data_IF_710682280799
#
_entry.id   IF_710682280799
#
_cell.length_a   1.000
_cell.length_b   1.000
_cell.length_c   1.000
_cell.angle_alpha   90.00
_cell.angle_beta   90.00
_cell.angle_gamma   90.00
#
_symmetry.space_group_name_H-M   'P 1'
#
loop_
_entity.id
_entity.type
_entity.pdbx_description
1 polymer ?
#
# COMPACT_ATOMS: atom_id res chain seq x y z
N UNK A 1 -10.13 1.47 -24.95
CA UNK A 1 -10.87 1.27 -23.29
C UNK A 1 -12.30 2.36 -23.18
N UNK A 2 -13.53 2.12 -23.21
CA UNK A 2 -14.88 2.58 -23.29
C UNK A 2 -15.36 3.60 -21.92
N UNK A 3 -15.28 4.91 -22.05
CA UNK A 3 -16.08 5.39 -21.22
C UNK A 3 -17.47 4.50 -21.27
N UNK A 4 -17.58 3.76 -20.12
CA UNK A 4 -19.32 2.58 -20.14
C UNK A 4 -19.43 4.08 -18.89
N UNK A 5 -20.54 5.38 -19.08
CA UNK A 5 -21.44 5.92 -17.97
C UNK A 5 -21.67 4.91 -17.09
N UNK A 6 -21.25 4.46 -15.89
CA UNK A 6 -21.31 3.12 -15.31
C UNK A 6 -22.90 4.02 -14.30
N UNK A 7 -23.65 2.79 -14.90
CA UNK A 7 -25.14 3.76 -13.86
C UNK A 7 -24.71 3.46 -12.18
N UNK A 8 -25.56 4.37 -11.91
CA UNK A 8 -24.82 4.82 -10.04
C UNK A 8 -25.63 3.47 -9.41
N UNK A 9 -26.55 2.90 -9.80
CA UNK A 9 -26.51 1.34 -9.70
C UNK A 9 -25.13 0.31 -9.45
N UNK A 10 -24.28 0.76 -10.64
CA UNK A 10 -23.29 -0.44 -11.11
C UNK A 10 -22.22 0.15 -10.17
N UNK A 11 -22.10 1.33 -10.41
CA UNK A 11 -20.94 1.95 -9.53
C UNK A 11 -21.04 1.80 -7.83
N UNK A 12 -21.92 1.74 -7.39
CA UNK A 12 -22.13 1.55 -6.38
C UNK A 12 -22.17 0.02 -5.96
N UNK A 13 -22.31 -1.01 -6.85
CA UNK A 13 -22.29 -2.42 -6.67
C UNK A 13 -20.46 -2.39 -6.48
N UNK A 14 -20.08 -1.84 -7.60
CA UNK A 14 -18.46 -2.03 -7.73
C UNK A 14 -17.88 -1.63 -6.09
N UNK A 15 -18.34 -0.31 -5.76
CA UNK A 15 -17.44 0.24 -4.66
C UNK A 15 -18.05 -0.80 -3.24
N UNK A 16 -19.36 -1.29 -2.72
CA UNK A 16 -19.51 -2.41 -2.18
C UNK A 16 -18.57 -3.54 -2.46
N UNK A 17 -18.52 -4.26 -3.60
CA UNK A 17 -17.46 -5.29 -3.52
C UNK A 17 -15.87 -4.62 -3.53
N UNK A 18 -15.40 -3.90 -3.61
CA UNK A 18 -14.30 -3.46 -3.24
C UNK A 18 -14.11 -2.63 -1.36
N UNK A 19 -15.02 -2.79 -0.67
CA UNK A 19 -15.26 -2.34 0.77
C UNK A 19 -15.77 -3.73 0.99
N UNK A 20 -16.28 -4.72 0.80
CA UNK A 20 -16.08 -5.98 1.44
C UNK A 20 -15.10 -6.49 1.28
N UNK A 21 -14.28 -6.49 0.09
CA UNK A 21 -13.17 -7.29 -0.02
C UNK A 21 -11.86 -6.31 0.83
N UNK A 22 -12.13 -5.08 1.24
CA UNK A 22 -11.33 -4.49 2.23
C UNK A 22 -11.54 -4.68 3.63
N UNK A 23 -12.75 -5.34 3.88
CA UNK A 23 -13.49 -5.66 5.35
C UNK A 23 -13.19 -7.08 5.34
N UNK A 24 -12.77 -8.08 4.57
CA UNK A 24 -12.22 -9.59 4.30
C UNK A 24 -10.91 -9.64 4.99
N UNK A 25 -10.39 -8.54 4.53
CA UNK A 25 -8.83 -8.54 4.75
C UNK A 25 -8.84 -7.91 6.02
N UNK A 26 -8.85 -6.73 6.45
CA UNK A 26 -9.18 -6.41 7.91
C UNK A 26 -9.24 -7.19 9.09
N UNK A 27 -10.59 -7.95 8.64
CA UNK A 27 -11.05 -9.44 9.63
C UNK A 27 -9.77 -10.45 10.11
N UNK A 28 -9.17 -10.20 9.05
CA UNK A 28 -7.87 -11.45 9.27
C UNK A 28 -6.73 -11.27 10.09
N UNK A 29 -6.74 -9.81 9.37
CA UNK A 29 -5.27 -8.84 10.32
C UNK A 29 -5.49 -8.28 11.94
N UNK A 30 -7.01 -8.15 12.09
CA UNK A 30 -7.59 -6.86 12.96
C UNK A 30 -7.60 -5.49 13.13
N UNK A 31 -7.20 -5.56 11.78
CA UNK A 31 -7.44 -3.99 10.85
C UNK A 31 -8.96 -3.61 11.53
N UNK A 32 -9.03 -1.95 10.81
CA UNK A 32 -9.75 -1.48 10.80
C UNK A 32 -10.02 -0.52 9.16
N UNK A 33 -11.22 -0.52 8.56
CA UNK A 33 -11.20 0.02 6.99
C UNK A 33 -11.63 1.20 6.68
N UNK A 34 -11.04 2.04 6.09
CA UNK A 34 -10.80 3.33 6.24
C UNK A 34 -10.80 4.12 4.97
N UNK A 35 -11.75 5.21 4.52
CA UNK A 35 -11.49 5.75 3.13
C UNK A 35 -9.68 5.71 2.74
N UNK A 36 -9.64 5.22 1.17
CA UNK A 36 -8.43 5.69 1.08
C UNK A 36 -7.72 7.49 1.49
N UNK A 37 -7.16 7.41 2.22
CA UNK A 37 -6.54 9.28 2.56
C UNK A 37 -5.00 9.32 2.33
N UNK A 38 -4.53 10.31 1.98
CA UNK A 38 -3.28 11.04 1.84
C UNK A 38 -2.26 10.40 2.93
N UNK A 39 -2.80 10.39 3.90
CA UNK A 39 -1.53 9.61 5.11
C UNK A 39 -1.39 8.35 4.19
N UNK A 40 -2.34 7.24 4.08
CA UNK A 40 -1.51 6.01 3.60
C UNK A 40 -1.06 6.00 2.35
N UNK A 41 -0.88 7.10 1.35
CA UNK A 41 0.31 7.26 0.41
C UNK A 41 1.69 8.02 1.06
N UNK A 42 1.44 8.40 1.54
CA UNK A 42 2.33 9.83 2.15
C UNK A 42 2.75 9.56 3.27
N UNK A 43 2.35 9.00 4.28
CA UNK A 43 2.38 9.11 5.77
C UNK A 43 2.50 11.01 6.34
N UNK A 44 3.71 11.62 6.79
CA UNK A 44 3.88 12.51 7.70
C UNK A 44 4.22 12.93 6.07
N UNK A 45 4.47 13.42 4.95
CA UNK A 45 4.15 14.26 4.33
C UNK A 45 2.81 14.51 3.46
N UNK A 46 1.56 13.67 3.92
CA UNK A 46 0.24 14.11 3.47
C UNK A 46 -0.08 15.00 3.60
N UNK A 47 0.07 16.61 4.53
CA UNK A 47 -0.24 17.49 4.09
C UNK A 47 0.58 18.26 3.02
N UNK A 48 1.75 18.10 2.33
CA UNK A 48 2.42 18.58 1.80
C UNK A 48 1.38 18.49 0.20
N UNK A 49 0.98 17.09 -0.45
CA UNK A 49 0.49 16.58 -1.19
C UNK A 49 -1.23 16.65 -1.25
N UNK A 50 -1.55 16.31 0.04
CA UNK A 50 -3.24 16.60 0.10
C UNK A 50 -4.00 15.55 -0.91
N UNK A 51 -4.92 15.98 -1.30
CA UNK A 51 -5.83 14.61 -2.37
C UNK A 51 -4.92 14.93 -3.61
N UNK A 52 -3.84 14.53 -4.21
CA UNK A 52 -2.59 14.31 -5.29
C UNK A 52 -2.03 13.85 -5.35
N UNK A 53 -1.59 13.33 -6.49
CA UNK A 53 -0.58 12.13 -6.69
C UNK A 53 0.87 13.22 -7.12
N UNK A 54 1.73 12.81 -6.13
CA UNK A 54 3.37 13.68 -6.60
C UNK A 54 3.68 12.85 -8.01
N UNK A 55 4.16 13.46 -8.45
CA UNK A 55 5.31 13.31 -9.44
C UNK A 55 6.23 11.97 -9.76
N UNK A 56 6.34 11.15 -10.56
CA UNK A 56 7.50 9.96 -10.41
C UNK A 56 6.61 8.69 -9.20
N UNK A 57 7.49 7.88 -8.56
CA UNK A 57 7.94 7.37 -7.75
C UNK A 57 7.31 7.37 -6.35
N UNK A 58 5.66 6.95 -5.99
CA UNK A 58 5.46 7.29 -4.36
C UNK A 58 5.62 5.49 -4.10
N UNK A 59 6.07 5.68 -2.85
CA UNK A 59 6.28 4.36 -1.87
C UNK A 59 5.50 4.23 -0.77
N UNK A 60 4.17 3.78 -0.89
CA UNK A 60 3.84 4.00 0.57
C UNK A 60 4.12 3.44 1.49
N UNK A 61 4.03 4.23 2.60
CA UNK A 61 4.66 3.98 3.78
C UNK A 61 3.30 3.14 4.78
N UNK A 62 3.01 1.65 4.30
CA UNK A 62 2.07 1.43 4.85
C UNK A 62 2.49 -0.10 5.62
N UNK A 63 2.21 -0.31 6.94
CA UNK A 63 2.39 -1.25 7.69
C UNK A 63 2.43 -2.83 7.43
N UNK A 64 3.15 -3.82 7.29
CA UNK A 64 3.02 -5.10 6.89
C UNK A 64 1.80 -5.62 6.48
N UNK A 65 1.19 -5.47 7.14
CA UNK A 65 -0.48 -6.24 7.25
C UNK A 65 -1.28 -5.45 6.61
N UNK A 66 -1.45 -4.39 5.82
CA UNK A 66 -2.07 -3.33 5.05
C UNK A 66 -2.41 -3.45 3.83
N UNK A 67 -3.40 -3.34 3.57
CA UNK A 67 -3.97 -3.21 2.15
C UNK A 67 -4.74 -2.21 1.88
N UNK A 68 -4.27 -2.28 0.69
CA UNK A 68 -5.44 -0.93 -0.35
C UNK A 68 -6.28 -1.32 -1.21
N UNK A 69 -7.27 -1.25 -1.63
CA UNK A 69 -8.32 -1.98 -2.28
C UNK A 69 -8.88 -0.64 -3.34
N UNK A 70 -8.03 -0.68 -4.36
CA UNK A 70 -8.43 0.61 -5.18
C UNK A 70 -9.47 0.08 -5.92
N UNK A 71 -10.78 1.11 -6.36
CA UNK A 71 -11.78 0.17 -7.18
C UNK A 71 -11.99 1.48 -8.63
N UNK A 72 -11.17 2.74 -8.12
CA UNK A 72 -11.08 3.47 -9.00
C UNK A 72 -10.39 5.16 -9.22
N UNK A 73 -10.24 6.01 -10.37
CA UNK A 73 -9.11 6.96 -10.22
C UNK A 73 -9.68 8.05 -10.54
N UNK A 74 -9.82 8.91 -9.83
CA UNK A 74 -10.47 10.64 -9.92
C UNK A 74 -9.13 11.59 -10.74
N UNK A 75 -9.69 12.20 -11.79
CA UNK A 75 -8.62 13.13 -12.75
C UNK A 75 -9.30 14.19 -12.84
N UNK A 76 -8.59 15.62 -12.48
CA UNK A 76 -8.69 16.83 -12.76
C UNK A 76 -7.75 17.39 -12.83
N UNK A 77 -6.70 16.83 -13.37
CA UNK A 77 -5.50 17.19 -14.59
C UNK A 77 -5.54 17.12 -16.11
N UNK A 78 -5.64 17.70 -17.10
CA UNK A 78 -5.39 17.61 -17.90
C UNK A 78 -4.24 16.93 -18.60
N UNK A 79 -2.78 16.98 -17.67
CA UNK A 79 -1.65 16.83 -18.15
C UNK A 79 -1.33 15.38 -17.35
N UNK A 80 -2.22 15.00 -17.05
CA UNK A 80 -1.95 13.34 -15.97
C UNK A 80 -2.50 12.04 -17.24
N UNK A 81 -1.55 11.58 -17.63
CA UNK A 81 -1.36 10.65 -18.92
C UNK A 81 -1.81 9.53 -18.52
N UNK A 82 -1.26 8.86 -17.35
CA UNK A 82 -1.20 7.25 -16.95
C UNK A 82 -0.85 7.29 -15.45
N UNK A 83 -1.70 6.35 -14.43
CA UNK A 83 -0.97 5.91 -13.50
C UNK A 83 -0.82 3.96 -13.31
N UNK A 84 0.45 3.94 -12.83
CA UNK A 84 0.66 2.57 -12.52
C UNK A 84 1.12 1.99 -11.10
N UNK A 85 0.19 1.06 -11.08
CA UNK A 85 0.51 0.33 -9.55
C UNK A 85 1.16 -0.79 -9.93
N UNK A 86 2.27 -1.10 -8.88
CA UNK A 86 3.28 -2.03 -9.44
C UNK A 86 3.89 -2.73 -8.21
N UNK A 87 3.30 -3.93 -8.31
CA UNK A 87 3.55 -5.05 -6.85
C UNK A 87 4.13 -6.51 -7.35
N UNK A 88 5.43 -6.89 -6.51
CA UNK A 88 5.95 -8.21 -6.79
C UNK A 88 5.94 -8.35 -8.10
N UNK A 89 6.04 -7.63 -9.04
CA UNK A 89 6.54 -7.89 -10.57
C UNK A 89 5.69 -7.48 -11.39
N UNK A 90 4.15 -7.54 -10.75
CA UNK A 90 2.79 -6.97 -11.53
C UNK A 90 3.02 -5.70 -11.83
N UNK A 91 2.33 -5.44 -12.96
CA UNK A 91 2.34 -4.00 -12.83
C UNK A 91 0.64 -3.91 -13.46
N UNK A 92 -0.29 -2.99 -13.01
CA UNK A 92 -1.67 -2.60 -13.33
C UNK A 92 -1.20 -1.11 -13.86
N UNK A 93 -2.21 -1.02 -15.24
CA UNK A 93 -1.94 0.55 -15.86
C UNK A 93 -3.13 0.58 -15.70
N UNK A 94 -3.49 2.26 -15.21
CA UNK A 94 -4.76 2.66 -15.65
C UNK A 94 -4.42 4.21 -16.50
N UNK A 95 -4.53 3.67 -17.23
CA UNK A 95 -4.64 5.13 -18.34
C UNK A 95 -5.50 5.84 -18.17
N UNK A 96 -5.15 7.30 -18.02
CA UNK A 96 -5.96 8.30 -17.33
C UNK A 96 -6.30 9.29 -18.48
N UNK A 97 -5.89 8.70 -19.80
CA UNK A 97 -5.89 9.81 -20.86
C UNK A 97 -7.48 10.56 -21.13
N UNK A 98 -7.36 11.78 -21.57
CA UNK A 98 -8.55 12.72 -21.91
C UNK A 98 -8.66 11.53 -23.53
N UNK A 99 -9.71 10.85 -23.14
CA UNK A 99 -9.86 10.24 -24.67
C UNK A 99 -10.78 11.10 -25.16
N UNK A 100 -11.06 12.08 -24.73
CA UNK A 100 -11.74 13.08 -25.95
C UNK A 100 -12.05 14.68 -24.31
N UNK A 101 -11.77 15.25 -25.98
CA UNK A 101 -12.04 16.91 -25.32
C UNK A 101 -13.34 16.97 -24.84
N UNK A 102 -13.49 16.75 -23.88
CA UNK A 102 -14.91 16.87 -22.90
C UNK A 102 -14.58 18.34 -21.97
N UNK A 103 -15.13 19.52 -22.42
CA UNK A 103 -15.19 20.58 -21.86
C UNK A 103 -15.59 20.54 -20.16
N UNK A 104 -16.10 19.19 -19.75
CA UNK A 104 -16.06 18.93 -18.70
C UNK A 104 -14.90 18.39 -17.58
N UNK A 105 -13.75 18.91 -17.49
CA UNK A 105 -12.36 18.30 -16.98
C UNK A 105 -12.23 17.12 -15.66
N UNK A 106 -13.56 17.05 -15.33
CA UNK A 106 -13.46 16.08 -14.17
C UNK A 106 -14.06 14.45 -14.96
N UNK A 107 -13.20 13.66 -14.32
CA UNK A 107 -13.30 12.07 -15.00
C UNK A 107 -12.97 11.51 -13.52
N UNK A 108 -14.08 10.09 -13.60
CA UNK A 108 -14.21 9.24 -12.28
C UNK A 108 -14.05 8.10 -13.56
N UNK A 109 -12.70 7.10 -13.15
CA UNK A 109 -12.85 6.19 -13.62
C UNK A 109 -13.05 4.73 -12.80
N UNK A 110 -13.83 3.72 -13.10
CA UNK A 110 -14.08 2.71 -12.39
C UNK A 110 -13.95 1.22 -12.92
N UNK A 111 -13.45 0.25 -12.23
CA UNK A 111 -12.89 -0.54 -12.77
C UNK A 111 -13.09 -2.05 -11.11
N UNK A 112 -12.55 -3.17 -11.80
CA UNK A 112 -12.79 -4.25 -11.06
C UNK A 112 -11.86 -3.73 -10.01
N UNK A 113 -12.36 -4.14 -8.39
CA UNK A 113 -11.20 -3.90 -7.71
C UNK A 113 -9.98 -4.39 -7.31
N UNK A 114 -8.72 -3.46 -7.53
CA UNK A 114 -7.18 -3.75 -7.45
C UNK A 114 -7.12 -4.21 -6.05
N UNK A 115 -6.56 -4.70 -5.40
CA UNK A 115 -5.78 -4.83 -4.04
C UNK A 115 -4.42 -5.17 -3.78
N UNK A 116 -3.91 -4.29 -3.34
CA UNK A 116 -2.20 -4.55 -3.00
C UNK A 116 -2.26 -4.50 -1.69
N UNK A 117 -0.96 -4.70 -1.36
CA UNK A 117 -0.60 -5.21 0.08
C UNK A 117 0.61 -3.95 0.27
N UNK A 118 1.55 -3.83 1.10
CA UNK A 118 2.43 -3.28 1.61
C UNK A 118 3.59 -3.78 0.90
N UNK A 119 3.95 -2.78 0.21
CA UNK A 119 5.06 -2.73 -0.43
C UNK A 119 5.20 -2.67 -2.27
N UNK A 120 3.54 -2.65 -2.46
CA UNK A 120 3.27 -2.01 -3.37
C UNK A 120 4.11 -0.45 -4.09
N UNK A 121 4.31 -0.17 -4.97
CA UNK A 121 4.44 1.77 -5.68
C UNK A 121 3.71 1.83 -6.54
N UNK A 122 3.66 3.55 -6.64
CA UNK A 122 2.40 4.17 -7.67
C UNK A 122 3.71 4.85 -8.45
N UNK A 123 3.61 4.59 -9.68
CA UNK A 123 4.48 5.43 -11.16
C UNK A 123 3.08 6.25 -11.56
N UNK A 124 3.69 7.80 -11.40
CA UNK A 124 2.52 8.84 -12.60
C UNK A 124 3.48 9.23 -12.79
N UNK A 125 2.94 9.78 -14.28
CA UNK A 125 3.31 10.50 -15.43
C UNK A 125 2.34 11.46 -15.71
N UNK A 126 3.46 12.48 -16.53
CA UNK A 126 2.29 13.74 -17.11
C UNK A 126 3.37 14.11 -18.40
N UNK A 127 2.61 14.03 -19.28
CA UNK A 127 3.07 14.86 -20.60
C UNK A 127 3.49 16.45 -20.46
N UNK A 128 3.04 17.10 -19.69
CA UNK A 128 3.93 18.51 -19.25
C UNK A 128 5.10 18.50 -19.35
N UNK A 129 5.28 19.44 -20.06
CA UNK A 129 6.93 20.36 -20.22
C UNK A 129 6.93 20.83 -19.09
N UNK A 130 6.29 21.30 -18.00
CA UNK A 130 6.29 22.14 -17.52
C UNK A 130 6.95 21.71 -16.22
N UNK A 131 7.81 22.23 -14.84
CA UNK A 131 8.15 21.45 -13.84
C UNK A 131 7.17 21.56 -12.68
N UNK A 132 6.37 20.82 -12.63
CA UNK A 132 5.68 20.52 -11.66
C UNK A 132 5.87 19.34 -10.68
N UNK A 133 5.46 19.01 -9.56
CA UNK A 133 5.44 18.49 -8.57
C UNK A 133 4.83 16.90 -8.26
N UNK A 134 3.50 17.24 -8.65
CA UNK A 134 2.10 16.97 -8.46
C UNK A 134 1.09 17.20 -9.64
N UNK A 135 0.64 15.90 -9.58
CA UNK A 135 -1.00 16.18 -10.52
C UNK A 135 -2.35 16.12 -9.91
N UNK A 136 -3.17 16.70 -10.05
CA UNK A 136 -4.59 16.28 -9.60
C UNK A 136 -5.36 15.48 -9.87
N UNK A 137 -5.21 14.36 -9.57
CA UNK A 137 -5.64 12.91 -9.57
C UNK A 137 -5.12 12.20 -8.23
N UNK A 138 -6.68 11.21 -7.98
CA UNK A 138 -6.88 10.53 -6.44
C UNK A 138 -7.22 8.92 -6.96
N UNK A 139 -6.62 8.20 -6.32
CA UNK A 139 -7.01 6.65 -6.55
C UNK A 139 -8.33 6.50 -5.35
N UNK A 140 -9.41 6.15 -5.98
CA UNK A 140 -10.56 6.13 -5.14
C UNK A 140 -10.31 4.49 -4.60
N UNK A 141 -10.34 4.34 -3.39
CA UNK A 141 -10.04 3.06 -2.87
C UNK A 141 -10.50 3.13 -1.41
N UNK A 142 -10.30 1.75 -0.87
CA UNK A 142 -10.28 1.71 0.73
C UNK A 142 -9.03 1.06 1.20
N UNK A 143 -8.73 1.50 2.58
CA UNK A 143 -7.38 0.96 3.20
C UNK A 143 -7.71 0.34 4.23
N UNK A 144 -6.93 -1.35 4.48
CA UNK A 144 -7.52 -1.52 5.42
C UNK A 144 -5.79 -1.76 6.51
N UNK A 145 -5.97 -0.78 7.13
CA UNK A 145 -4.81 -0.47 8.36
C UNK A 145 -5.34 -1.19 9.52
N UNK A 146 -3.71 -1.65 10.01
CA UNK A 146 -3.64 -2.64 11.33
C UNK A 146 -4.02 -1.81 12.40
N UNK A 147 -4.76 -2.19 13.49
CA UNK A 147 -5.09 -1.10 14.87
C UNK A 147 -3.68 -1.11 15.50
N UNK A 148 -3.18 -2.32 15.54
CA UNK A 148 -1.58 -2.15 16.01
C UNK A 148 -0.44 -2.73 15.01
N UNK A 149 0.64 -1.63 15.27
CA UNK A 149 2.02 -2.55 14.45
C UNK A 149 2.10 -3.97 15.03
N UNK A 150 2.51 -4.60 13.88
CA UNK A 150 3.02 -6.09 14.13
C UNK A 150 3.65 -6.08 15.21
N UNK A 151 3.38 -7.34 16.29
CA UNK A 151 4.62 -7.31 16.79
C UNK A 151 6.25 -7.46 16.35
N UNK A 152 6.65 -7.00 17.01
CA UNK A 152 8.30 -7.31 16.72
C UNK A 152 8.72 -8.60 16.73
N UNK A 153 9.29 -9.31 15.55
CA UNK A 153 9.38 -10.75 15.51
C UNK A 153 10.57 -11.10 16.44
N UNK A 154 10.08 -12.02 17.64
CA UNK A 154 10.48 -12.31 18.89
C UNK A 154 12.01 -12.63 18.39
N UNK A 155 13.08 -12.05 18.83
CA UNK A 155 14.04 -12.69 18.51
C UNK A 155 14.10 -14.21 19.25
N UNK A 156 14.51 -15.18 18.33
CA UNK A 156 14.93 -16.21 18.40
C UNK A 156 15.37 -16.79 19.80
N UNK A 157 14.70 -16.63 21.15
CA UNK A 157 15.41 -17.10 22.17
C UNK A 157 15.41 -18.34 22.16
N UNK A 158 17.23 -19.00 21.53
CA UNK A 158 17.83 -19.64 21.64
C UNK A 158 19.10 -20.02 22.03
N UNK A 159 20.31 -19.08 21.14
CA UNK A 159 21.88 -19.18 21.25
C UNK A 159 22.19 -19.36 22.24
N UNK A 160 22.22 -18.71 23.48
CA UNK A 160 22.65 -18.32 24.18
C UNK A 160 22.53 -18.81 25.43
N UNK A 161 21.51 -19.83 25.36
CA UNK A 161 21.22 -20.87 26.54
C UNK A 161 22.37 -21.98 25.88
N UNK A 162 22.42 -22.39 25.08
CA UNK A 162 23.70 -23.53 24.76
C UNK A 162 24.99 -23.34 24.71
N UNK A 163 25.39 -21.96 24.55
CA UNK A 163 26.78 -21.44 25.09
C UNK A 163 27.58 -21.33 26.32
N UNK A 164 26.17 -21.26 27.31
CA UNK A 164 26.45 -21.47 28.68
C UNK A 164 27.32 -22.88 29.69
N UNK A 165 26.11 -23.60 28.90
CA UNK A 165 25.82 -25.31 28.97
C UNK A 165 27.51 -25.62 28.50
N UNK A 166 27.85 -25.67 27.36
CA UNK A 166 28.84 -25.83 26.72
C UNK A 166 30.52 -24.79 27.49
N UNK A 167 30.21 -24.02 28.30
CA UNK A 167 31.24 -23.81 28.78
C UNK A 167 31.82 -23.94 30.34
N UNK A 168 30.20 -24.60 30.77
CA UNK A 168 30.05 -25.27 32.24
C UNK A 168 30.60 -26.66 32.24
N UNK A 169 30.53 -27.33 30.54
CA UNK A 169 30.78 -28.99 30.76
C UNK A 169 32.62 -28.50 30.26
N UNK A 170 33.42 -27.35 29.84
CA UNK A 170 34.65 -27.35 29.72
C UNK A 170 35.33 -27.11 30.95
N UNK A 171 34.54 -26.89 31.83
CA UNK A 171 35.33 -26.33 32.99
C UNK A 171 35.36 -27.31 34.59
N UNK A 172 35.23 -28.64 34.18
CA UNK A 172 34.69 -29.79 35.11
C UNK A 172 35.63 -30.68 34.90
N UNK A 173 37.26 -30.78 35.05
CA UNK A 173 38.42 -32.04 35.20
C UNK A 173 39.72 -31.46 35.71
N UNK A 174 39.38 -31.30 37.35
CA UNK A 174 40.93 -31.11 37.61
C UNK A 174 40.81 -31.13 39.07
N UNK A 175 40.29 -32.43 39.80
CA UNK A 175 40.48 -32.71 41.07
C UNK A 175 40.70 -33.99 41.05
N UNK A 176 42.09 -34.76 40.75
CA UNK A 176 42.59 -35.65 41.38
C UNK A 176 43.56 -35.77 42.43
N UNK A 177 43.28 -35.88 43.52
CA UNK A 177 43.61 -36.21 44.69
C UNK A 177 45.50 -36.77 44.51
N UNK A 178 46.26 -36.09 45.23
CA UNK A 178 47.47 -36.89 45.46
C UNK A 178 47.86 -37.26 47.36
N UNK A 179 47.53 -38.11 47.48
CA UNK A 179 47.87 -39.02 48.90
C UNK A 179 48.98 -39.64 48.28
N UNK A 180 50.04 -38.61 49.22
CA UNK A 180 51.24 -40.04 50.70
C UNK A 180 52.08 -38.88 51.03
#
# INVERSE_FOLDING_TARGET
MWLIPLSKAEAEKIIHKAYNAALEHAKKSGARVEPLMPRHLYGEEHEKYGYSLALGRITPRLPEASVIVIWGMYNYDEYFDYVRFVEGGRTVEWFVEPVAYYPEKTGVWIDEPLVFHAGFYIETHTTSGEQRDRVYGWPLGFAAVPRQPPAPARPVRGRRARERRAAAEESGEGETGEKK
#
